data_IF_696814347841
#
_entry.id   IF_696814347841
#
_cell.length_a   1.000
_cell.length_b   1.000
_cell.length_c   1.000
_cell.angle_alpha   90.00
_cell.angle_beta   90.00
_cell.angle_gamma   90.00
#
_symmetry.space_group_name_H-M   'P 1'
#
loop_
_entity.id
_entity.type
_entity.pdbx_description
1 polymer ?
#
# COMPACT_ATOMS: atom_id res chain seq x y z
N UNK A 1 -5.09 -7.76 3.49
CA UNK A 1 -5.36 -6.32 3.21
C UNK A 1 -3.40 -6.54 3.59
N UNK A 2 -2.47 -6.86 4.31
CA UNK A 2 -0.83 -7.04 4.13
C UNK A 2 -0.77 -7.66 3.46
N UNK A 3 -0.79 -8.82 3.09
CA UNK A 3 -0.71 -9.79 2.21
C UNK A 3 -0.12 -8.73 0.76
N UNK A 4 -1.17 -7.86 0.68
CA UNK A 4 -1.34 -7.81 -1.28
C UNK A 4 -0.63 -6.56 -0.84
N UNK A 5 -0.12 -5.67 0.74
CA UNK A 5 0.84 -4.16 0.66
C UNK A 5 2.08 -4.85 0.67
N UNK A 6 2.34 -5.89 1.51
CA UNK A 6 3.79 -6.41 1.58
C UNK A 6 4.25 -7.13 -0.23
N UNK A 7 3.36 -7.79 -0.98
CA UNK A 7 3.62 -7.89 -2.14
C UNK A 7 3.89 -6.98 -2.97
N UNK A 8 3.04 -6.05 -2.90
CA UNK A 8 3.08 -4.56 -3.78
C UNK A 8 4.04 -3.60 -3.42
N UNK A 9 4.57 -4.18 -1.85
CA UNK A 9 5.96 -3.37 -1.63
C UNK A 9 7.10 -3.75 -1.98
N UNK A 10 7.64 -5.27 -2.07
CA UNK A 10 8.26 -6.04 -2.64
C UNK A 10 8.81 -6.18 -4.28
N UNK A 11 7.21 -5.57 -5.31
CA UNK A 11 7.64 -5.72 -6.41
C UNK A 11 7.93 -4.27 -6.38
N UNK A 12 7.81 -3.07 -5.91
CA UNK A 12 7.49 -1.83 -5.99
C UNK A 12 9.11 -1.35 -6.06
N UNK A 13 9.35 -1.99 -4.17
CA UNK A 13 10.34 -1.18 -4.20
C UNK A 13 11.72 -1.82 -3.52
N UNK A 14 12.15 -2.89 -4.83
CA UNK A 14 13.22 -3.91 -4.53
C UNK A 14 14.43 -3.54 -4.12
N UNK A 15 15.04 -2.06 -4.58
CA UNK A 15 16.42 -1.08 -4.24
C UNK A 15 15.92 -1.48 -2.79
N UNK A 16 15.43 -0.83 -2.31
CA UNK A 16 15.04 -0.31 -1.33
C UNK A 16 15.60 -1.39 0.20
N UNK A 17 14.61 -2.61 -0.25
CA UNK A 17 14.95 -3.39 0.63
C UNK A 17 16.26 -4.08 0.40
N UNK A 18 16.68 -4.13 -0.64
CA UNK A 18 17.85 -4.80 -0.79
C UNK A 18 19.11 -4.18 0.03
N UNK A 19 18.78 -3.09 0.65
CA UNK A 19 19.81 -1.79 1.04
C UNK A 19 19.49 -2.27 2.58
N UNK A 20 18.27 -2.68 2.73
CA UNK A 20 17.95 -2.89 4.52
C UNK A 20 16.65 -1.65 4.99
N UNK A 21 16.58 -1.38 3.83
CA UNK A 21 15.10 -0.49 4.48
C UNK A 21 14.00 -1.42 4.45
N UNK A 22 13.12 -0.95 5.54
CA UNK A 22 11.71 -1.40 5.25
C UNK A 22 10.41 -0.62 5.83
N UNK A 23 9.45 -0.45 5.69
CA UNK A 23 8.31 0.42 5.25
C UNK A 23 7.58 0.11 6.57
N UNK A 24 7.52 1.57 7.06
CA UNK A 24 6.68 0.85 8.74
C UNK A 24 5.28 1.98 8.80
N UNK A 25 4.14 1.35 9.05
CA UNK A 25 3.24 1.33 9.11
C UNK A 25 2.84 2.40 10.26
N UNK A 26 1.75 3.06 9.97
CA UNK A 26 1.63 4.25 10.97
C UNK A 26 0.36 3.93 11.34
N UNK A 27 -0.52 3.86 10.56
CA UNK A 27 -2.14 3.90 10.22
C UNK A 27 -2.89 3.13 8.74
N UNK A 28 -3.90 2.65 9.33
CA UNK A 28 -4.71 2.03 8.53
C UNK A 28 -6.46 2.60 8.56
N UNK A 29 -6.91 3.01 7.45
CA UNK A 29 -8.58 3.45 7.30
C UNK A 29 -9.08 2.30 6.44
N UNK A 30 -10.28 1.88 7.25
CA UNK A 30 -11.37 1.30 6.17
C UNK A 30 -12.39 1.95 5.85
N UNK A 31 -13.08 1.84 4.59
CA UNK A 31 -14.51 2.57 4.65
C UNK A 31 -14.94 1.56 4.07
N UNK A 32 -15.82 1.11 4.67
CA UNK A 32 -16.82 -0.30 4.05
C UNK A 32 -17.92 0.02 3.12
N UNK A 33 -18.28 -0.15 1.78
CA UNK A 33 -19.24 0.28 1.42
C UNK A 33 -20.12 -0.64 1.07
N UNK A 34 -19.82 -1.67 0.68
CA UNK A 34 -20.56 -3.27 0.65
C UNK A 34 -20.04 -4.37 1.70
N UNK A 35 -20.75 -5.39 1.70
CA UNK A 35 -20.23 -6.61 2.05
C UNK A 35 -19.80 -7.75 0.92
N UNK A 36 -18.17 -8.05 1.26
CA UNK A 36 -18.03 -9.17 0.13
C UNK A 36 -18.96 -10.54 0.32
N UNK A 37 -19.37 -11.51 -0.47
CA UNK A 37 -20.40 -12.48 -0.30
C UNK A 37 -19.23 -13.57 0.63
N UNK A 38 -19.73 -14.59 1.59
CA UNK A 38 -18.87 -15.73 1.84
C UNK A 38 -18.19 -16.15 0.61
N UNK A 39 -16.90 -16.58 0.49
CA UNK A 39 -15.96 -17.30 -0.67
C UNK A 39 -16.04 -16.89 -1.67
N UNK A 40 -16.18 -15.34 -1.87
CA UNK A 40 -16.67 -14.59 -3.28
C UNK A 40 -15.27 -14.56 -3.82
N UNK A 41 -14.92 -14.54 -4.88
CA UNK A 41 -13.52 -14.13 -5.62
C UNK A 41 -13.33 -13.13 -5.69
N UNK A 42 -12.54 -11.94 -4.62
CA UNK A 42 -12.48 -10.50 -4.89
C UNK A 42 -10.95 -10.06 -5.47
N UNK A 43 -10.64 -9.33 -5.70
CA UNK A 43 -9.10 -8.61 -6.38
C UNK A 43 -8.99 -7.56 -5.42
N UNK A 44 -7.76 -7.25 -4.48
CA UNK A 44 -7.47 -5.76 -4.52
C UNK A 44 -6.28 -5.27 -4.70
N UNK A 45 -6.85 -3.76 -5.46
CA UNK A 45 -5.60 -2.91 -6.82
C UNK A 45 -5.14 -2.23 -5.47
N UNK A 46 -4.29 -1.94 -5.55
CA UNK A 46 -3.10 -1.35 -4.77
C UNK A 46 -2.48 -0.12 -5.71
N UNK A 47 -2.67 1.16 -5.17
CA UNK A 47 -2.33 2.59 -6.08
C UNK A 47 -1.68 3.44 -4.79
N UNK A 48 -0.24 3.59 -5.49
CA UNK A 48 0.43 4.57 -4.65
C UNK A 48 -0.58 6.15 -4.77
N UNK A 49 -0.50 6.41 -3.37
CA UNK A 49 -1.60 7.87 -3.33
C UNK A 49 -0.43 9.07 -2.97
N UNK A 50 -0.91 10.09 -2.42
CA UNK A 50 0.10 11.30 -2.40
C UNK A 50 1.02 11.09 -1.14
N UNK A 51 2.37 11.30 -1.31
CA UNK A 51 3.11 11.76 -0.09
C UNK A 51 3.40 13.22 0.13
N UNK A 52 3.82 13.16 1.17
CA UNK A 52 4.77 14.43 2.18
C UNK A 52 6.02 14.16 1.99
N UNK A 53 6.64 14.90 3.25
CA UNK A 53 8.23 14.55 3.56
C UNK A 53 8.82 12.93 4.31
N UNK A 54 7.56 12.72 5.23
CA UNK A 54 7.62 11.64 6.30
C UNK A 54 6.40 10.29 5.36
N UNK A 55 5.87 10.95 5.00
CA UNK A 55 4.43 10.17 5.09
C UNK A 55 3.87 9.35 3.30
N UNK A 56 3.93 8.05 3.00
CA UNK A 56 3.54 7.47 1.52
C UNK A 56 2.05 7.35 2.11
N UNK A 57 1.12 7.14 1.02
CA UNK A 57 -0.42 6.97 1.16
C UNK A 57 -0.45 5.69 0.46
N UNK A 58 -1.04 4.63 0.58
CA UNK A 58 -1.26 3.28 -0.39
C UNK A 58 -2.58 3.30 0.12
N UNK A 59 -3.11 3.39 -1.66
CA UNK A 59 -4.69 3.04 -1.26
C UNK A 59 -5.07 2.13 -2.24
N UNK A 60 -6.02 0.91 -1.14
CA UNK A 60 -5.96 -0.14 -1.57
C UNK A 60 -7.59 -0.38 -1.75
N UNK A 61 -8.12 -0.41 -2.89
CA UNK A 61 -9.79 -0.71 -3.23
C UNK A 61 -9.56 -2.29 -3.20
N UNK A 62 -10.75 -3.23 -2.67
CA UNK A 62 -11.39 -3.95 -2.64
C UNK A 62 -12.23 -4.62 -3.50
N UNK A 63 -12.20 -5.01 -4.93
CA UNK A 63 -13.46 -4.82 -5.74
C UNK A 63 -13.85 -6.83 -6.49
N UNK A 64 -15.07 -6.67 -6.75
CA UNK A 64 -15.30 -7.92 -7.49
C UNK A 64 -15.34 -7.77 -8.50
N UNK A 65 -15.13 -8.82 -9.70
CA UNK A 65 -15.35 -8.25 -11.02
C UNK A 65 -16.60 -8.74 -11.67
N UNK A 66 -16.94 -7.73 -12.50
CA UNK A 66 -18.77 -8.35 -12.95
C UNK A 66 -18.44 -10.24 -13.20
N UNK A 67 -20.10 -10.40 -13.39
CA UNK A 67 -19.91 -11.92 -13.54
C UNK A 67 -20.12 -12.03 -14.92
N UNK A 68 -19.11 -12.72 -16.03
CA UNK A 68 -19.26 -12.35 -17.15
C UNK A 68 -20.93 -13.25 -17.72
N UNK A 69 -21.99 -12.70 -18.30
CA UNK A 69 -23.22 -13.03 -18.55
C UNK A 69 -22.79 -14.52 -19.70
N UNK A 70 -22.51 -15.57 -19.02
CA UNK A 70 -22.06 -16.41 -20.02
C UNK A 70 -23.42 -16.67 -21.27
N UNK A 71 -23.04 -16.98 -21.88
CA UNK A 71 -24.15 -17.54 -22.85
C UNK A 71 -24.76 -18.80 -22.67
N UNK A 72 -25.87 -18.73 -21.84
CA UNK A 72 -26.12 -19.83 -21.27
C UNK A 72 -26.79 -20.45 -22.77
N UNK A 73 -25.75 -21.53 -23.38
CA UNK A 73 -26.44 -22.69 -24.49
C UNK A 73 -27.13 -23.49 -23.32
N UNK A 74 -28.11 -23.30 -23.92
CA UNK A 74 -29.37 -24.24 -23.76
C UNK A 74 -28.85 -25.44 -23.98
N UNK A 75 -28.49 -26.67 -23.05
CA UNK A 75 -28.98 -28.09 -23.50
C UNK A 75 -29.74 -28.39 -22.37
N UNK A 76 -30.79 -29.42 -22.49
CA UNK A 76 -31.24 -29.63 -21.49
C UNK A 76 -31.40 -31.52 -21.39
N UNK A 77 -30.56 -32.15 -20.29
CA UNK A 77 -30.29 -33.58 -20.00
C UNK A 77 -30.23 -33.53 -18.39
N UNK A 78 -31.11 -34.08 -17.47
CA UNK A 78 -30.98 -35.30 -17.32
C UNK A 78 -30.53 -35.40 -15.71
N UNK A 79 -31.10 -35.67 -14.49
CA UNK A 79 -30.22 -36.13 -13.30
C UNK A 79 -30.55 -37.93 -13.49
N UNK A 80 -29.58 -38.52 -13.05
CA UNK A 80 -30.12 -39.18 -11.76
C UNK A 80 -29.16 -39.58 -10.65
N UNK A 81 -29.90 -39.81 -9.31
CA UNK A 81 -29.54 -40.56 -8.13
C UNK A 81 -28.33 -41.38 -8.00
N UNK A 82 -27.67 -41.13 -6.86
CA UNK A 82 -27.04 -42.04 -5.81
C UNK A 82 -26.55 -43.28 -5.61
N UNK A 83 -25.74 -43.83 -5.68
CA UNK A 83 -25.10 -44.88 -5.05
C UNK A 83 -23.88 -44.49 -3.97
N UNK A 84 -23.96 -44.98 -2.65
CA UNK A 84 -22.37 -45.14 -2.25
C UNK A 84 -22.16 -46.22 -1.68
N UNK A 85 -20.30 -46.62 -1.65
CA UNK A 85 -19.39 -47.12 -1.09
C UNK A 85 -18.07 -47.25 -1.10
N UNK A 86 -17.43 -46.97 0.35
CA UNK A 86 -16.66 -47.04 0.62
C UNK A 86 -14.86 -47.58 -0.15
N UNK A 87 -13.88 -46.86 0.34
CA UNK A 87 -12.49 -47.57 0.67
C UNK A 87 -11.64 -47.17 1.00
N UNK A 88 -10.50 -46.59 2.09
CA UNK A 88 -9.54 -46.21 3.14
C UNK A 88 -8.39 -45.95 2.39
N UNK A 89 -7.77 -44.81 1.75
CA UNK A 89 -6.67 -45.19 2.65
C UNK A 89 -6.05 -43.26 2.64
N UNK A 90 -5.10 -43.30 3.59
CA UNK A 90 -4.55 -42.09 4.30
C UNK A 90 -3.60 -41.11 3.45
N UNK A 91 -3.49 -39.85 3.54
CA UNK A 91 -2.65 -38.56 3.75
C UNK A 91 -3.25 -37.61 3.75
N UNK A 92 -3.42 -37.80 5.40
CA UNK A 92 -3.34 -36.17 6.29
C UNK A 92 -2.50 -35.70 6.66
N UNK A 93 -1.66 -34.78 5.99
CA UNK A 93 -0.73 -34.06 6.96
C UNK A 93 -0.95 -32.64 6.61
N UNK A 94 -0.78 -31.86 7.64
CA UNK A 94 -1.20 -30.10 8.22
C UNK A 94 -2.01 -29.77 8.22
N UNK A 95 -3.03 -30.32 9.72
CA UNK A 95 -3.88 -29.76 10.42
C UNK A 95 -2.83 -29.03 11.49
N UNK A 96 -2.58 -27.42 11.29
CA UNK A 96 -1.96 -26.70 12.20
C UNK A 96 -3.04 -26.17 13.43
N UNK A 97 -3.53 -27.04 14.39
CA UNK A 97 -4.31 -26.31 14.83
C UNK A 97 -3.35 -25.50 16.05
N UNK A 98 -3.24 -24.02 15.66
CA UNK A 98 -3.10 -22.74 16.86
C UNK A 98 -4.02 -22.58 17.74
N UNK A 99 -4.20 -23.29 18.94
CA UNK A 99 -4.88 -23.33 20.04
C UNK A 99 -3.25 -22.92 20.94
N UNK A 100 -3.48 -21.83 21.47
CA UNK A 100 -2.46 -21.41 23.12
C UNK A 100 -3.24 -22.01 24.00
N UNK A 101 -2.80 -22.72 25.07
CA UNK A 101 -3.13 -23.36 26.12
C UNK A 101 -3.09 -21.72 27.20
N UNK A 102 -4.65 -21.55 27.87
CA UNK A 102 -4.42 -20.56 29.44
C UNK A 102 -4.03 -20.91 30.43
N UNK A 103 -2.51 -20.55 30.56
CA UNK A 103 -2.04 -21.19 32.46
C UNK A 103 -1.52 -19.61 32.80
N UNK A 104 -2.39 -19.12 33.72
CA UNK A 104 -2.13 -18.38 34.53
C UNK A 104 -1.03 -17.72 34.73
N UNK A 105 -0.87 -16.57 34.75
CA UNK A 105 -0.18 -15.66 35.83
C UNK A 105 -0.45 -14.90 36.44
N UNK A 106 0.27 -14.72 37.92
CA UNK A 106 -0.41 -13.75 38.59
C UNK A 106 -0.07 -12.46 37.78
N UNK A 107 -1.09 -11.51 38.32
CA UNK A 107 -0.81 -10.07 37.84
C UNK A 107 -0.86 -9.26 39.14
N UNK A 108 0.34 -8.91 39.57
CA UNK A 108 0.56 -8.28 40.69
C UNK A 108 0.52 -6.63 39.85
N UNK A 109 -0.57 -6.17 39.44
CA UNK A 109 0.04 -4.73 38.73
C UNK A 109 -0.89 -4.03 39.09
N UNK A 110 -0.34 -2.76 40.04
CA UNK A 110 -1.18 -1.42 40.65
C UNK A 110 -2.46 -0.91 40.01
N UNK A 111 -3.83 -0.54 40.11
CA UNK A 111 -4.81 0.03 39.29
C UNK A 111 -4.49 1.53 38.70
N UNK A 112 -4.36 1.43 37.73
CA UNK A 112 -4.35 2.68 37.30
C UNK A 112 -5.70 3.29 36.75
N UNK A 113 -6.61 4.37 37.11
CA UNK A 113 -8.09 4.78 37.17
C UNK A 113 -9.05 5.08 35.96
N UNK A 114 -9.94 4.97 35.74
CA UNK A 114 -10.24 5.42 34.60
C UNK A 114 -11.17 6.82 33.78
N UNK A 115 -9.79 7.07 33.38
CA UNK A 115 -10.36 8.56 32.73
C UNK A 115 -9.79 8.56 30.87
N UNK A 116 -10.94 8.77 30.43
CA UNK A 116 -10.90 10.10 28.74
C UNK A 116 -10.97 8.73 27.67
N UNK A 117 -12.57 8.31 27.47
CA UNK A 117 -12.62 8.40 26.53
C UNK A 117 -12.56 9.66 25.12
N UNK A 118 -11.85 9.49 24.27
CA UNK A 118 -11.70 10.77 23.26
C UNK A 118 -12.94 11.01 22.84
N UNK A 119 -13.24 12.24 22.80
CA UNK A 119 -14.52 12.95 22.75
C UNK A 119 -15.25 12.92 21.53
N UNK A 120 -16.50 12.36 21.34
CA UNK A 120 -17.53 12.23 20.37
C UNK A 120 -17.33 13.02 18.93
N UNK A 121 -17.08 14.18 19.24
CA UNK A 121 -16.47 15.42 18.13
C UNK A 121 -15.19 15.28 17.01
N UNK A 122 -14.49 14.29 17.90
CA UNK A 122 -12.95 14.40 16.93
C UNK A 122 -13.53 12.95 16.05
N UNK A 123 -13.82 11.89 16.23
CA UNK A 123 -14.26 10.82 15.69
C UNK A 123 -15.45 11.58 14.69
N UNK A 124 -16.44 12.19 14.95
CA UNK A 124 -17.00 12.26 13.61
C UNK A 124 -16.53 13.28 12.88
N UNK A 125 -15.16 14.06 13.04
CA UNK A 125 -14.89 14.89 12.04
C UNK A 125 -13.86 13.52 11.50
N UNK A 126 -12.96 12.76 11.55
CA UNK A 126 -12.22 11.88 11.41
C UNK A 126 -12.95 11.14 10.36
N UNK A 127 -14.36 10.70 10.54
CA UNK A 127 -14.99 9.34 9.96
C UNK A 127 -15.60 10.05 8.86
N UNK A 128 -15.90 11.80 9.09
CA UNK A 128 -16.69 12.54 8.00
C UNK A 128 -15.46 12.58 6.62
N UNK A 129 -13.86 12.98 7.26
CA UNK A 129 -12.72 13.13 6.24
C UNK A 129 -12.71 11.93 5.45
N UNK A 130 -12.72 11.08 6.04
CA UNK A 130 -12.86 9.33 5.81
C UNK A 130 -13.67 9.55 4.11
N UNK A 131 -15.21 9.49 4.85
CA UNK A 131 -16.50 9.02 4.02
C UNK A 131 -15.97 10.63 2.59
N UNK A 132 -15.76 11.43 2.87
CA UNK A 132 -15.43 12.62 1.98
C UNK A 132 -14.19 12.08 0.97
N UNK A 133 -13.56 11.58 1.28
CA UNK A 133 -12.14 10.98 0.81
C UNK A 133 -12.31 9.48 -0.14
N UNK A 134 -13.52 8.19 0.34
CA UNK A 134 -13.87 7.53 0.00
C UNK A 134 -15.03 7.68 -1.21
N UNK A 135 -15.58 8.46 -0.68
CA UNK A 135 -16.52 8.82 -1.77
C UNK A 135 -16.01 9.67 -3.28
N UNK A 136 -15.20 10.45 -2.83
CA UNK A 136 -14.20 10.95 -3.96
C UNK A 136 -13.41 9.64 -5.00
N UNK A 137 -12.96 8.95 -4.26
CA UNK A 137 -12.88 7.64 -4.61
C UNK A 137 -13.30 6.67 -5.12
N UNK A 138 -14.66 6.97 -4.89
CA UNK A 138 -15.03 5.56 -5.56
C UNK A 138 -16.49 6.22 -6.26
N UNK A 139 -16.72 7.78 -6.80
CA UNK A 139 -17.32 8.51 -7.60
C UNK A 139 -16.85 8.29 -8.98
N UNK A 140 -15.51 7.94 -9.13
CA UNK A 140 -14.97 7.12 -10.22
C UNK A 140 -15.25 5.73 -10.54
N UNK A 141 -16.19 5.49 -11.28
CA UNK A 141 -16.39 4.02 -11.55
C UNK A 141 -15.60 3.34 -11.91
N UNK A 142 -14.85 2.08 -11.57
CA UNK A 142 -14.06 1.30 -11.99
C UNK A 142 -14.23 0.34 -13.37
N UNK A 143 -12.89 0.96 -14.30
CA UNK A 143 -13.03 1.30 -15.52
C UNK A 143 -13.64 -0.23 -15.99
N UNK A 144 -13.20 -1.40 -15.43
CA UNK A 144 -13.40 -3.02 -15.89
C UNK A 144 -15.53 -3.03 -15.67
N UNK A 145 -15.61 -1.99 -14.73
CA UNK A 145 -17.37 -2.62 -14.27
C UNK A 145 -17.26 -3.15 -13.06
N UNK A 146 -16.19 -3.19 -12.38
CA UNK A 146 -16.16 -3.68 -11.05
C UNK A 146 -17.24 -3.27 -9.96
N UNK A 147 -17.21 -4.13 -9.11
CA UNK A 147 -18.17 -4.00 -7.81
C UNK A 147 -17.16 -3.50 -6.92
N UNK A 148 -16.68 -2.15 -6.43
CA UNK A 148 -15.69 -1.95 -5.26
C UNK A 148 -16.84 -1.96 -3.67
N UNK A 149 -16.12 -3.15 -2.94
CA UNK A 149 -16.78 -2.90 -1.94
C UNK A 149 -16.10 -2.27 -0.43
N UNK A 150 -14.50 -2.02 -0.69
CA UNK A 150 -13.86 -1.70 0.51
C UNK A 150 -12.65 -0.78 0.05
N UNK A 151 -12.61 0.73 0.70
CA UNK A 151 -11.58 1.33 0.10
C UNK A 151 -10.49 1.56 1.56
N UNK A 152 -9.62 1.08 1.73
CA UNK A 152 -8.55 1.29 2.68
C UNK A 152 -7.45 2.59 2.13
N UNK A 153 -6.90 3.12 3.11
CA UNK A 153 -5.68 3.99 2.98
C UNK A 153 -4.67 4.18 4.08
N UNK A 154 -4.05 3.60 3.98
CA UNK A 154 -2.68 3.63 4.80
C UNK A 154 -1.97 4.25 4.33
N UNK A 155 -1.36 4.86 6.03
CA UNK A 155 -0.31 5.63 5.85
C UNK A 155 1.14 5.11 6.61
N UNK A 156 2.04 5.21 5.77
CA UNK A 156 3.10 4.49 5.93
C UNK A 156 4.39 5.41 5.85
N UNK A 157 5.40 4.72 6.08
CA UNK A 157 6.85 5.63 6.06
C UNK A 157 7.50 4.49 5.74
N UNK A 158 9.09 5.37 5.05
CA UNK A 158 9.82 4.13 4.47
C UNK A 158 10.71 4.46 5.69
N UNK A 159 12.04 3.52 6.32
CA UNK A 159 12.64 3.80 7.31
C UNK A 159 13.78 2.85 6.82
N UNK A 160 15.33 3.59 7.62
CA UNK A 160 16.42 2.36 7.75
C UNK A 160 17.17 3.24 8.82
N UNK A 161 17.29 1.59 9.51
CA UNK A 161 17.50 2.07 11.10
C UNK A 161 16.19 3.02 11.43
N UNK A 162 16.93 3.92 12.26
CA UNK A 162 15.85 4.63 13.35
C UNK A 162 15.73 6.15 11.92
N UNK A 163 16.12 6.65 10.83
CA UNK A 163 16.05 7.30 9.90
C UNK A 163 14.84 7.31 9.22
N UNK A 164 14.04 7.86 8.24
CA UNK A 164 13.17 8.10 8.26
C UNK A 164 13.51 8.44 6.66
N UNK A 165 13.34 8.14 5.63
CA UNK A 165 13.67 8.68 4.14
C UNK A 165 12.45 8.92 3.35
N UNK A 166 12.94 9.86 2.44
CA UNK A 166 11.64 10.75 1.94
C UNK A 166 11.01 9.86 1.07
N UNK A 167 9.73 9.60 0.64
CA UNK A 167 9.33 8.96 -0.29
C UNK A 167 9.85 8.96 -1.87
N UNK A 168 9.83 10.59 -2.14
CA UNK A 168 10.25 10.82 -3.36
C UNK A 168 11.29 9.63 -3.98
N UNK A 169 12.60 10.14 -3.08
CA UNK A 169 13.89 9.43 -2.65
C UNK A 169 13.77 7.82 -3.35
N UNK A 170 13.05 7.14 -2.03
CA UNK A 170 12.50 5.69 -2.53
C UNK A 170 12.35 5.77 -3.53
N UNK A 171 11.12 6.19 -4.35
CA UNK A 171 10.24 6.19 -5.35
C UNK A 171 11.35 6.23 -6.55
N UNK A 172 12.44 7.38 -6.45
CA UNK A 172 13.08 7.90 -7.74
C UNK A 172 14.11 6.52 -7.75
N UNK A 173 14.73 5.71 -6.64
CA UNK A 173 15.71 5.16 -6.51
C UNK A 173 15.23 3.96 -7.30
N UNK A 174 13.67 3.35 -6.91
CA UNK A 174 12.65 2.16 -8.21
C UNK A 174 13.03 2.47 -9.30
N UNK A 175 13.16 3.47 -9.94
CA UNK A 175 13.32 3.73 -11.14
C UNK A 175 11.44 4.43 -11.41
N UNK A 176 10.59 4.69 -10.40
CA UNK A 176 9.80 5.84 -10.39
C UNK A 176 9.93 6.97 -11.18
N UNK A 177 8.83 7.51 -12.22
CA UNK A 177 9.67 8.97 -13.03
C UNK A 177 7.89 9.65 -13.44
N UNK A 178 7.81 10.59 -13.27
CA UNK A 178 7.03 11.91 -14.32
C UNK A 178 7.34 11.29 -15.48
N UNK A 179 6.12 10.93 -16.57
CA UNK A 179 5.81 9.74 -17.78
C UNK A 179 6.45 10.91 -18.59
N UNK A 180 7.03 10.14 -19.97
CA UNK A 180 7.68 11.76 -20.66
C UNK A 180 7.14 12.49 -21.28
N UNK A 181 7.26 13.42 -21.60
CA UNK A 181 6.72 15.10 -21.88
C UNK A 181 6.33 14.93 -23.37
N UNK A 182 7.23 13.90 -24.18
CA UNK A 182 6.78 14.28 -25.83
C UNK A 182 5.55 13.34 -25.42
N UNK A 183 4.70 13.64 -26.41
CA UNK A 183 3.44 12.61 -26.68
C UNK A 183 3.72 11.58 -27.54
N UNK A 184 4.54 11.92 -28.58
CA UNK A 184 5.67 10.65 -29.80
C UNK A 184 6.99 9.90 -28.73
N UNK A 185 7.05 10.62 -27.42
CA UNK A 185 7.89 9.17 -26.96
C UNK A 185 7.75 8.17 -26.52
N UNK A 186 8.42 7.23 -26.99
CA UNK A 186 7.88 5.79 -26.26
C UNK A 186 8.07 5.76 -24.73
N UNK A 187 7.18 4.86 -24.42
CA UNK A 187 7.36 4.70 -22.83
C UNK A 187 8.31 4.47 -22.04
N UNK A 188 8.62 4.48 -20.87
CA UNK A 188 9.87 3.90 -20.19
C UNK A 188 9.88 2.47 -20.29
N UNK A 189 10.89 2.02 -20.57
CA UNK A 189 11.58 0.98 -20.82
C UNK A 189 12.72 0.39 -19.98
N UNK A 190 12.87 -1.36 -19.96
CA UNK A 190 14.91 -1.55 -19.75
C UNK A 190 15.58 -1.09 -20.57
N UNK A 191 14.92 -0.90 -21.83
CA UNK A 191 16.11 -0.20 -23.41
C UNK A 191 15.76 1.01 -23.51
N UNK A 192 15.05 1.79 -22.84
CA UNK A 192 14.53 3.10 -22.76
C UNK A 192 13.79 3.74 -21.29
N UNK A 193 15.17 3.70 -20.04
CA UNK A 193 14.91 4.12 -18.91
C UNK A 193 14.86 5.40 -18.81
N UNK A 194 14.20 5.63 -17.48
CA UNK A 194 13.82 7.28 -17.38
C UNK A 194 15.55 8.27 -17.44
N UNK A 195 15.68 9.13 -17.26
CA UNK A 195 16.38 9.94 -17.48
C UNK A 195 17.33 9.75 -16.35
N UNK A 196 16.84 9.85 -14.77
CA UNK A 196 17.28 9.83 -13.88
C UNK A 196 17.53 8.78 -13.51
N UNK A 197 17.61 7.16 -14.15
CA UNK A 197 17.97 6.00 -14.05
C UNK A 197 19.38 5.84 -14.29
N UNK A 198 20.47 6.59 -14.60
CA UNK A 198 21.24 6.37 -15.06
C UNK A 198 22.11 6.81 -13.41
N UNK A 199 21.86 8.04 -12.48
CA UNK A 199 22.02 8.61 -11.38
C UNK A 199 21.39 7.59 -10.08
N UNK A 200 20.30 7.18 -10.27
CA UNK A 200 19.80 5.68 -9.53
C UNK A 200 20.69 4.70 -9.52
N UNK A 201 20.82 4.26 -10.72
CA UNK A 201 22.30 3.01 -10.70
C UNK A 201 23.67 3.61 -10.51
N UNK A 202 24.18 4.73 -10.79
CA UNK A 202 25.36 4.81 -10.07
C UNK A 202 25.69 4.75 -8.53
N UNK A 203 24.43 5.05 -7.77
CA UNK A 203 24.60 4.73 -6.56
C UNK A 203 24.62 3.71 -6.26
N UNK A 204 23.79 2.32 -6.73
CA UNK A 204 23.36 0.90 -6.68
C UNK A 204 24.58 -0.02 -6.98
N UNK A 205 25.21 0.53 -8.69
CA UNK A 205 25.25 -0.83 -9.46
C UNK A 205 26.76 -0.69 -9.12
N UNK A 206 27.39 -1.80 -8.95
CA UNK A 206 29.10 -1.67 -8.92
C UNK A 206 29.37 -1.97 -10.62
N UNK A 207 28.86 -2.17 -11.59
CA UNK A 207 29.13 -2.07 -12.35
C UNK A 207 29.91 -0.59 -13.42
N UNK A 208 29.10 0.43 -12.38
CA UNK A 208 28.62 2.28 -12.51
C UNK A 208 28.88 3.03 -11.46
N UNK A 209 30.47 2.22 -10.80
CA UNK A 209 30.98 2.85 -9.45
C UNK A 209 30.20 2.72 -8.12
N UNK A 210 28.69 2.29 -8.18
CA UNK A 210 27.63 2.26 -6.98
C UNK A 210 27.69 0.99 -6.28
N UNK A 211 27.38 1.05 -5.28
CA UNK A 211 27.14 -0.26 -4.28
C UNK A 211 26.41 -0.30 -3.20
N UNK A 212 25.83 -1.64 -2.35
CA UNK A 212 24.69 -1.62 -1.62
C UNK A 212 24.62 -0.67 -0.63
N UNK A 213 26.10 -0.38 -0.43
CA UNK A 213 27.03 0.39 1.08
C UNK A 213 26.58 2.05 0.88
N UNK A 214 27.17 2.20 -0.74
CA UNK A 214 26.53 3.31 -1.10
C UNK A 214 25.31 4.05 -1.54
N UNK A 215 24.46 3.55 -1.37
CA UNK A 215 22.80 3.34 -1.13
C UNK A 215 22.55 3.17 -0.12
N UNK A 216 23.15 2.59 1.18
CA UNK A 216 22.61 2.25 2.06
C UNK A 216 23.15 3.72 3.35
N UNK A 217 24.31 4.77 2.27
CA UNK A 217 24.81 5.58 3.15
C UNK A 217 23.99 6.81 2.74
N UNK A 218 23.71 6.97 1.47
CA UNK A 218 22.70 7.93 0.96
C UNK A 218 21.65 7.61 1.91
N UNK A 219 20.55 6.65 2.24
CA UNK A 219 19.49 6.19 2.78
C UNK A 219 19.64 6.21 4.18
N UNK A 220 20.76 6.28 4.81
CA UNK A 220 20.97 6.38 6.25
C UNK A 220 21.43 8.30 6.12
N UNK A 221 20.59 9.21 5.67
CA UNK A 221 21.54 10.86 5.98
C UNK A 221 22.32 11.65 4.89
N UNK A 222 22.63 10.74 3.59
CA UNK A 222 23.41 11.66 2.82
C UNK A 222 22.67 12.37 1.89
N UNK A 223 21.28 11.80 1.82
CA UNK A 223 20.53 12.91 1.16
C UNK A 223 20.10 14.19 1.61
N UNK A 224 20.34 14.66 3.32
CA UNK A 224 20.14 15.74 3.48
C UNK A 224 20.90 16.87 2.70
N UNK A 225 22.63 16.44 2.38
CA UNK A 225 23.50 16.99 2.26
C UNK A 225 23.92 17.50 0.65
N UNK A 226 22.61 16.30 -0.05
CA UNK A 226 22.71 17.13 -1.60
C UNK A 226 21.68 18.42 -1.56
N UNK A 227 22.70 19.13 -2.22
CA UNK A 227 21.96 20.83 -2.96
C UNK A 227 20.69 20.48 -3.47
N UNK A 228 19.92 21.39 -3.52
CA UNK A 228 18.54 21.43 -4.03
C UNK A 228 18.78 21.04 -5.43
N UNK A 229 19.51 21.25 -6.14
CA UNK A 229 19.94 21.53 -7.33
C UNK A 229 20.78 20.13 -7.77
N UNK A 230 21.02 18.99 -7.18
CA UNK A 230 21.37 17.88 -7.20
C UNK A 230 20.63 16.62 -6.87
N UNK A 231 19.58 17.25 -6.29
CA UNK A 231 18.57 15.93 -6.09
C UNK A 231 17.77 15.77 -7.35
N UNK A 232 18.34 14.88 -7.54
CA UNK A 232 17.71 14.02 -9.07
C UNK A 232 16.32 13.59 -8.97
N UNK A 233 15.83 12.88 -7.32
CA UNK A 233 15.04 12.38 -7.37
C UNK A 233 13.77 13.50 -7.17
N UNK A 234 13.71 14.57 -7.26
CA UNK A 234 12.81 15.48 -6.72
C UNK A 234 12.68 16.50 -8.51
N UNK A 235 13.24 15.95 -8.98
CA UNK A 235 13.32 15.98 -10.56
C UNK A 235 12.40 14.57 -11.35
N UNK A 236 12.85 13.79 -11.09
CA UNK A 236 12.15 12.28 -10.80
C UNK A 236 11.06 12.39 -10.66
N UNK A 237 10.55 12.74 -9.57
CA UNK A 237 9.41 13.10 -9.82
C UNK A 237 8.63 14.29 -9.43
N UNK A 238 8.98 14.96 -10.05
CA UNK A 238 8.66 17.12 -10.57
C UNK A 238 7.77 16.75 -11.41
N UNK A 239 7.16 17.79 -12.12
CA UNK A 239 5.87 18.20 -13.19
C UNK A 239 4.54 17.89 -12.76
N UNK A 240 3.96 16.66 -14.13
CA UNK A 240 2.73 16.49 -13.66
C UNK A 240 2.26 15.56 -12.58
N UNK A 241 3.39 14.35 -11.91
CA UNK A 241 3.46 13.47 -10.82
C UNK A 241 3.39 14.78 -9.36
N UNK A 242 4.08 15.85 -9.65
CA UNK A 242 4.05 16.49 -8.27
C UNK A 242 2.62 17.53 -8.17
N UNK A 243 2.28 18.17 -9.11
CA UNK A 243 0.55 18.57 -9.52
C UNK A 243 -0.56 17.63 -8.91
N UNK A 244 -0.11 16.21 -9.10
CA UNK A 244 -1.29 15.29 -8.94
C UNK A 244 -0.75 14.80 -7.24
N UNK A 245 0.36 15.14 -7.27
CA UNK A 245 0.54 14.79 -5.39
C UNK A 245 0.58 15.71 -4.18
N UNK A 246 0.35 17.10 -4.93
CA UNK A 246 -0.03 18.39 -4.44
C UNK A 246 -1.55 18.48 -3.87
N UNK A 247 -2.41 18.01 -5.33
CA UNK A 247 -3.84 17.95 -5.30
C UNK A 247 -4.23 17.10 -4.26
N UNK A 248 -3.72 16.08 -4.77
CA UNK A 248 -4.51 14.54 -3.61
C UNK A 248 -3.94 14.76 -2.53
N UNK A 249 -2.77 15.45 -1.74
CA UNK A 249 -2.50 15.08 -0.72
C UNK A 249 -3.12 15.94 0.15
N UNK A 250 -3.96 17.51 -0.03
CA UNK A 250 -5.06 18.03 0.54
C UNK A 250 -5.80 17.37 1.10
N UNK A 251 -6.39 16.53 -0.26
CA UNK A 251 -7.67 15.45 0.21
C UNK A 251 -7.39 14.10 1.85
N UNK A 252 -6.05 13.63 1.25
CA UNK A 252 -5.28 12.87 2.47
C UNK A 252 -5.04 13.53 3.73
N UNK A 253 -4.81 14.84 3.46
CA UNK A 253 -4.07 15.23 4.86
C UNK A 253 -5.39 15.14 5.69
N UNK A 254 -6.16 15.74 5.52
CA UNK A 254 -7.79 15.61 6.50
C UNK A 254 -7.37 14.16 7.12
N UNK A 255 -7.26 13.39 6.82
CA UNK A 255 -7.65 12.03 7.53
C UNK A 255 -6.32 12.05 8.49
N UNK A 256 -4.97 12.40 8.31
CA UNK A 256 -3.83 12.50 9.31
C UNK A 256 -4.45 13.44 10.48
N UNK A 257 -4.82 14.61 10.36
CA UNK A 257 -4.69 15.55 11.08
C UNK A 257 -6.15 14.90 12.37
N UNK A 258 -6.76 14.23 12.32
CA UNK A 258 -7.71 13.54 13.12
C UNK A 258 -7.39 12.89 13.71
N UNK A 259 -6.61 12.30 13.59
CA UNK A 259 -5.04 11.27 14.53
C UNK A 259 -3.72 11.77 15.52
N UNK A 260 -3.16 13.24 15.06
CA UNK A 260 -2.61 14.11 15.29
C UNK A 260 -2.95 14.75 17.05
N UNK A 261 -4.55 15.32 16.80
CA UNK A 261 -5.48 15.72 17.77
C UNK A 261 -5.97 14.33 19.02
N UNK A 262 -5.89 13.08 18.68
CA UNK A 262 -5.87 12.29 19.55
C UNK A 262 -4.95 11.27 20.24
N UNK A 263 -3.60 11.85 19.87
CA UNK A 263 -2.23 11.38 20.82
C UNK A 263 -1.91 12.62 21.49
N UNK A 264 -2.37 13.75 21.50
CA UNK A 264 -1.96 14.65 22.13
C UNK A 264 -3.06 15.21 23.49
N UNK A 265 -4.01 14.35 23.42
CA UNK A 265 -4.97 14.20 24.95
C UNK A 265 -4.41 12.90 25.34
#
# INVERSE_FOLDING_TARGET
MDSARFKAAIAMFPMFFRAGGWIALAATHYNFVREIPMLANYEVRLTIGPWDQKWIYVIAKFVTKPKSKSKKSDKPSEQPASVASSSDNENSLFNASLRTPADIISTTGSPIPPSETPTSIQQADTSRSLKAVAASLAAEPEADGATLHTIVVSQCCFKMGRITVPPALVLAINGFSVPSTNASAAPYSRTNPPPHWARAKAVMSRPRGGSTRALQNLLKGGWRDVPLEDRWWDRAMGGSVEERRKQRLEVVQALGLGMSGVRNL
#
